data_IF_672318846568
#
_entry.id   IF_672318846568
#
_cell.length_a   1.000
_cell.length_b   1.000
_cell.length_c   1.000
_cell.angle_alpha   90.00
_cell.angle_beta   90.00
_cell.angle_gamma   90.00
#
_symmetry.space_group_name_H-M   'P 1'
#
loop_
_entity.id
_entity.type
_entity.pdbx_description
1 polymer ?
#
# COMPACT_ATOMS: atom_id res chain seq x y z
N UNK A 1 -11.18 17.52 -24.46
CA UNK A 1 -10.03 17.26 -23.95
C UNK A 1 -10.27 16.69 -22.61
N UNK A 2 -10.02 15.63 -22.20
CA UNK A 2 -9.93 15.06 -20.09
C UNK A 2 -9.12 15.85 -20.06
N UNK A 3 -9.69 16.26 -18.53
CA UNK A 3 -8.77 16.59 -17.29
C UNK A 3 -7.87 15.55 -16.89
N UNK A 4 -6.94 16.57 -16.41
CA UNK A 4 -5.95 15.27 -16.23
C UNK A 4 -5.18 15.78 -14.98
N UNK A 5 -4.94 14.76 -14.10
CA UNK A 5 -4.43 14.88 -12.74
C UNK A 5 -3.65 16.12 -12.07
N UNK A 6 -2.58 16.63 -13.22
CA UNK A 6 -1.84 17.61 -13.04
C UNK A 6 -2.19 18.81 -13.23
N UNK A 7 -3.46 19.06 -13.85
CA UNK A 7 -4.30 20.25 -14.34
C UNK A 7 -5.13 20.33 -13.04
N UNK A 8 -5.59 19.14 -12.27
CA UNK A 8 -6.78 19.31 -11.15
C UNK A 8 -5.64 20.06 -10.17
N UNK A 9 -6.87 21.08 -9.42
CA UNK A 9 -6.51 21.64 -8.02
C UNK A 9 -5.87 20.03 -6.88
N UNK A 10 -5.90 20.59 -6.13
CA UNK A 10 -5.46 19.67 -4.82
C UNK A 10 -6.53 19.18 -4.00
N UNK A 11 -7.76 19.87 -3.66
CA UNK A 11 -9.09 19.78 -3.51
C UNK A 11 -9.53 18.76 -4.27
N UNK A 12 -9.87 18.60 -5.54
CA UNK A 12 -10.44 18.02 -6.77
C UNK A 12 -9.63 16.16 -6.65
N UNK A 13 -8.56 16.41 -6.78
CA UNK A 13 -7.17 15.35 -6.46
C UNK A 13 -7.30 14.29 -5.28
N UNK A 14 -7.67 15.53 -3.70
CA UNK A 14 -8.12 14.76 -2.78
C UNK A 14 -9.34 14.10 -2.57
N UNK A 15 -10.57 14.35 -3.65
CA UNK A 15 -11.50 13.75 -3.46
C UNK A 15 -11.30 12.50 -4.45
N UNK A 16 -10.78 12.35 -5.39
CA UNK A 16 -10.66 11.31 -5.78
C UNK A 16 -9.82 10.10 -5.30
N UNK A 17 -8.30 10.50 -4.10
CA UNK A 17 -8.12 9.79 -3.35
C UNK A 17 -9.21 8.76 -2.94
N UNK A 18 -10.06 10.32 -1.65
CA UNK A 18 -10.75 10.02 -0.88
C UNK A 18 -12.28 8.60 -1.03
N UNK A 19 -12.57 9.04 -2.60
CA UNK A 19 -13.85 7.84 -2.88
C UNK A 19 -13.24 6.80 -3.76
N UNK A 20 -11.83 6.39 -4.21
CA UNK A 20 -11.25 5.26 -4.71
C UNK A 20 -10.70 4.22 -3.84
N UNK A 21 -9.40 5.03 -2.82
CA UNK A 21 -9.11 4.39 -1.84
C UNK A 21 -9.57 4.32 -0.31
N UNK A 22 -10.33 3.00 -0.14
CA UNK A 22 -11.22 3.49 1.26
C UNK A 22 -11.60 2.24 2.18
N UNK A 23 -10.52 1.11 1.33
CA UNK A 23 -10.88 -0.71 1.76
C UNK A 23 -9.85 -0.91 2.39
N UNK A 24 -9.14 0.14 2.95
CA UNK A 24 -7.81 -0.07 3.76
C UNK A 24 -7.99 0.16 5.22
N UNK A 25 -7.55 -0.88 5.96
CA UNK A 25 -7.83 -0.86 7.95
C UNK A 25 -6.38 0.14 8.25
N UNK A 26 -5.28 -0.37 7.74
CA UNK A 26 -3.93 0.07 7.94
C UNK A 26 -4.23 1.74 8.10
N UNK A 27 -3.19 2.42 8.76
CA UNK A 27 -2.84 3.70 8.59
C UNK A 27 -2.25 4.11 7.04
N UNK A 28 -3.05 5.23 6.29
CA UNK A 28 -2.52 5.79 5.27
C UNK A 28 -3.08 6.98 5.32
N UNK A 29 -2.20 7.67 3.93
CA UNK A 29 -2.46 9.20 4.01
C UNK A 29 -1.67 9.22 2.27
N UNK A 30 -2.28 10.71 1.69
CA UNK A 30 -1.81 10.81 0.29
C UNK A 30 -1.05 12.38 0.63
N UNK A 31 -0.68 12.37 -0.62
CA UNK A 31 0.09 13.52 -0.78
C UNK A 31 0.27 13.65 -2.55
N UNK A 32 0.32 15.10 -2.88
CA UNK A 32 0.19 15.74 -4.04
C UNK A 32 2.16 15.43 -4.65
N UNK A 33 2.15 14.26 -5.67
CA UNK A 33 3.67 14.49 -6.35
C UNK A 33 4.22 15.74 -6.87
N UNK A 34 5.29 16.06 -6.85
CA UNK A 34 5.78 16.50 -7.89
C UNK A 34 5.65 17.17 -9.17
N UNK A 35 5.34 16.08 -9.95
CA UNK A 35 4.93 15.86 -11.27
C UNK A 35 3.31 16.07 -11.03
N UNK A 36 2.84 16.44 -10.35
CA UNK A 36 1.10 16.67 -10.19
C UNK A 36 0.40 15.84 -9.74
N UNK A 37 0.79 14.52 -9.98
CA UNK A 37 0.03 12.96 -9.94
C UNK A 37 -0.09 13.42 -8.38
N UNK A 38 -0.64 11.76 -7.91
CA UNK A 38 -0.87 11.03 -6.57
C UNK A 38 -0.12 10.68 -5.81
N UNK A 39 0.41 10.32 -4.82
CA UNK A 39 1.28 9.53 -3.65
C UNK A 39 0.22 8.84 -2.76
N UNK A 40 -0.07 7.58 -2.81
CA UNK A 40 -0.50 6.90 -1.37
C UNK A 40 0.45 6.19 -0.87
N UNK A 41 0.64 6.58 0.11
CA UNK A 41 1.64 6.24 1.53
C UNK A 41 0.64 5.18 2.44
N UNK A 42 0.94 4.02 3.00
CA UNK A 42 0.75 3.25 3.50
C UNK A 42 1.55 2.90 4.72
N UNK A 43 1.77 2.74 6.22
CA UNK A 43 2.23 2.53 7.32
C UNK A 43 2.73 0.65 6.98
N UNK A 44 3.45 0.73 7.52
CA UNK A 44 3.37 -1.07 7.52
C UNK A 44 4.65 -1.37 8.77
N UNK A 45 4.03 -2.20 9.77
CA UNK A 45 4.65 -2.62 10.93
C UNK A 45 5.60 -4.12 10.43
N UNK A 46 6.51 -4.40 10.38
CA UNK A 46 6.84 -5.76 10.18
C UNK A 46 6.69 -6.80 11.75
N UNK A 47 6.96 -6.06 12.65
CA UNK A 47 6.35 -7.12 13.81
C UNK A 47 5.11 -7.16 13.61
N UNK A 48 4.30 -6.51 13.77
CA UNK A 48 2.96 -6.98 13.54
C UNK A 48 2.61 -7.83 12.52
N UNK A 49 2.99 -7.72 11.58
CA UNK A 49 2.74 -8.21 10.05
C UNK A 49 3.31 -10.15 10.53
N UNK A 50 4.72 -9.89 10.64
CA UNK A 50 5.15 -11.30 11.28
C UNK A 50 3.84 -11.78 12.36
N UNK A 51 4.06 -11.53 13.25
CA UNK A 51 3.00 -12.09 14.43
C UNK A 51 1.57 -12.82 13.99
N UNK A 52 0.87 -11.86 12.56
CA UNK A 52 0.00 -12.31 12.27
C UNK A 52 0.43 -13.51 11.13
N UNK A 53 1.08 -13.59 10.33
CA UNK A 53 1.37 -14.82 9.59
C UNK A 53 1.51 -15.63 10.71
N UNK A 54 2.54 -15.67 11.37
CA UNK A 54 2.96 -16.95 12.67
C UNK A 54 1.64 -17.19 13.23
N UNK A 55 0.93 -16.60 13.78
CA UNK A 55 -0.35 -17.32 14.09
C UNK A 55 -1.55 -18.01 13.02
N UNK A 56 -1.53 -17.22 11.80
CA UNK A 56 -1.74 -17.67 10.83
C UNK A 56 -1.41 -19.32 10.42
N UNK A 57 0.20 -19.57 10.42
CA UNK A 57 0.66 -20.37 9.30
C UNK A 57 1.01 -21.03 10.63
N UNK A 58 0.93 -21.20 11.51
CA UNK A 58 1.78 -22.15 12.91
C UNK A 58 2.86 -21.74 12.82
N UNK A 59 3.75 -21.06 12.36
CA UNK A 59 5.17 -21.24 11.96
C UNK A 59 5.81 -20.11 13.16
N UNK A 60 7.03 -20.88 13.53
CA UNK A 60 7.70 -20.01 14.50
C UNK A 60 7.63 -18.28 14.32
N UNK A 61 8.01 -17.18 15.51
CA UNK A 61 7.50 -16.15 15.34
C UNK A 61 9.20 -15.34 14.80
N UNK A 62 10.07 -16.09 15.52
CA UNK A 62 11.44 -15.63 14.58
C UNK A 62 11.36 -15.58 13.08
N UNK A 63 11.08 -16.83 12.72
CA UNK A 63 11.52 -17.80 11.42
C UNK A 63 10.28 -16.99 10.25
N UNK A 64 9.33 -16.50 10.55
CA UNK A 64 8.01 -15.79 10.18
C UNK A 64 8.66 -14.47 10.31
N UNK A 65 9.29 -13.55 11.17
CA UNK A 65 10.01 -12.23 11.47
C UNK A 65 10.78 -12.23 10.38
N UNK A 66 12.30 -13.14 10.47
CA UNK A 66 13.05 -13.13 9.43
C UNK A 66 12.63 -13.17 8.24
N UNK A 67 11.88 -13.57 7.51
CA UNK A 67 11.32 -14.05 6.54
C UNK A 67 10.65 -12.46 5.83
N UNK A 68 9.78 -11.83 6.82
CA UNK A 68 9.08 -10.89 6.79
C UNK A 68 10.10 -9.37 6.52
N UNK A 69 11.47 -9.16 6.92
CA UNK A 69 12.10 -8.32 7.42
C UNK A 69 13.06 -8.48 5.81
N UNK A 70 13.26 -10.09 5.27
CA UNK A 70 13.74 -10.44 4.14
C UNK A 70 12.86 -10.09 3.28
N UNK A 71 11.48 -9.86 2.79
CA UNK A 71 10.76 -9.47 2.15
C UNK A 71 11.14 -8.11 1.74
N UNK A 72 10.82 -7.72 2.94
CA UNK A 72 10.60 -5.84 3.05
C UNK A 72 12.51 -5.47 2.92
N UNK A 73 13.48 -5.85 2.44
CA UNK A 73 14.46 -5.74 2.56
C UNK A 73 15.46 -5.14 3.98
N UNK A 74 14.85 -5.40 5.08
CA UNK A 74 15.17 -5.05 6.17
C UNK A 74 16.21 -5.40 7.21
N UNK A 75 16.79 -4.46 8.12
CA UNK A 75 18.04 -5.43 9.03
C UNK A 75 17.50 -5.55 9.96
N UNK A 76 16.28 -4.41 10.41
CA UNK A 76 15.47 -4.66 11.62
C UNK A 76 14.38 -4.30 12.07
N UNK A 77 13.15 -4.36 12.74
CA UNK A 77 11.88 -4.40 12.53
C UNK A 77 11.64 -3.13 12.47
N UNK A 78 12.14 -2.17 11.86
CA UNK A 78 11.31 -0.66 11.88
C UNK A 78 10.20 -0.54 11.01
N UNK A 79 9.10 0.41 11.51
CA UNK A 79 7.86 0.44 10.68
C UNK A 79 8.28 1.44 9.25
N UNK A 80 7.95 0.49 7.68
CA UNK A 80 8.09 0.91 6.90
C UNK A 80 6.70 1.91 5.95
N UNK A 81 7.15 2.84 5.39
CA UNK A 81 6.08 3.11 4.40
C UNK A 81 6.08 2.95 2.75
N UNK A 82 5.06 1.93 3.03
CA UNK A 82 4.85 1.90 1.34
C UNK A 82 3.95 2.91 0.65
N UNK A 83 4.62 2.84 -0.48
CA UNK A 83 4.71 4.50 -1.27
C UNK A 83 3.63 3.16 -2.95
N UNK A 84 2.73 4.40 -3.43
CA UNK A 84 1.82 3.71 -4.53
C UNK A 84 1.58 5.01 -5.19
N UNK A 85 2.76 5.42 -6.73
CA UNK A 85 2.10 6.49 -7.32
C UNK A 85 1.52 6.49 -8.39
N UNK A 86 0.22 7.63 -8.83
CA UNK A 86 -0.65 7.58 -9.88
C UNK A 86 0.34 8.98 -10.41
N UNK A 87 0.54 8.51 -11.74
CA UNK A 87 0.85 10.10 -13.02
C UNK A 87 0.26 11.22 -12.92
N UNK A 88 0.71 11.99 -13.00
CA UNK A 88 -0.29 13.65 -13.11
C UNK A 88 -0.55 13.37 -14.16
N UNK A 89 -0.22 12.99 -15.33
CA UNK A 89 -0.51 12.58 -16.95
C UNK A 89 -2.15 11.76 -16.86
N UNK A 90 -1.83 10.86 -15.91
CA UNK A 90 -3.38 9.94 -15.63
C UNK A 90 -4.30 10.92 -15.95
N UNK A 91 -5.76 10.44 -16.23
CA UNK A 91 -7.10 10.64 -16.19
C UNK A 91 -7.53 10.20 -14.48
N UNK A 92 -8.50 11.37 -13.93
CA UNK A 92 -9.71 11.12 -12.87
C UNK A 92 -9.75 9.47 -13.04
N UNK A 93 -10.53 9.04 -14.05
CA UNK A 93 -10.92 7.75 -13.96
C UNK A 93 -9.95 6.48 -13.90
N UNK A 94 -8.61 6.65 -14.95
CA UNK A 94 -7.53 6.22 -14.38
C UNK A 94 -7.28 5.70 -13.33
N UNK A 95 -6.92 7.32 -12.79
CA UNK A 95 -6.47 7.27 -11.04
C UNK A 95 -7.35 6.63 -10.12
N UNK A 96 -8.70 6.55 -10.32
CA UNK A 96 -9.55 5.99 -9.69
C UNK A 96 -9.61 4.83 -10.02
N UNK A 97 -9.63 4.01 -11.06
CA UNK A 97 -9.30 2.45 -11.48
C UNK A 97 -7.83 2.04 -10.42
N UNK A 98 -6.86 2.21 -11.03
CA UNK A 98 -5.26 2.12 -9.93
C UNK A 98 -5.75 2.05 -8.46
N UNK A 99 -6.30 3.06 -8.13
CA UNK A 99 -6.79 3.50 -6.37
C UNK A 99 -7.28 2.29 -5.92
N UNK A 100 -8.45 2.16 -7.01
CA UNK A 100 -9.48 0.81 -6.21
C UNK A 100 -8.95 0.05 -6.52
N UNK A 101 -7.94 -0.66 -7.55
CA UNK A 101 -7.11 -2.26 -7.41
C UNK A 101 -6.50 -2.30 -6.40
N UNK A 102 -5.80 -1.24 -5.81
CA UNK A 102 -4.81 -1.43 -4.56
C UNK A 102 -5.36 -1.09 -3.32
N UNK A 103 -6.67 -0.87 -3.11
CA UNK A 103 -7.49 -0.78 -1.69
C UNK A 103 -8.39 -1.95 -1.90
N UNK A 104 -8.52 -2.98 -2.85
CA UNK A 104 -9.52 -4.01 -3.01
C UNK A 104 -9.64 -5.10 -1.59
N UNK A 105 -8.43 -5.00 -1.21
CA UNK A 105 -8.81 -5.53 0.13
C UNK A 105 -8.51 -4.82 1.43
N UNK A 106 -8.39 -5.19 2.68
CA UNK A 106 -8.48 -4.47 3.94
C UNK A 106 -7.03 -4.16 4.20
N UNK A 107 -5.60 -4.84 3.40
CA UNK A 107 -4.17 -4.73 3.62
C UNK A 107 -3.89 -3.60 2.52
N UNK A 108 -4.81 -3.08 1.58
CA UNK A 108 -4.41 -2.10 0.88
C UNK A 108 -2.83 -2.67 -0.13
N UNK A 109 -1.70 -1.62 -0.05
CA UNK A 109 -0.62 -1.86 -0.41
C UNK A 109 0.12 -3.41 -0.21
N UNK A 110 -0.12 -3.16 1.29
CA UNK A 110 0.84 -4.60 2.15
C UNK A 110 -0.11 -5.80 1.16
N UNK A 111 -1.02 -5.63 0.84
CA UNK A 111 -2.06 -7.53 0.47
C UNK A 111 -0.67 -8.16 -1.07
N UNK A 112 -0.01 -7.34 -1.15
CA UNK A 112 1.01 -8.37 -2.38
C UNK A 112 2.02 -8.44 -1.56
N UNK A 113 3.00 -7.93 -0.48
CA UNK A 113 3.89 -8.13 0.22
C UNK A 113 3.49 -9.52 1.44
N UNK A 114 1.94 -9.21 1.97
CA UNK A 114 1.18 -10.18 2.34
C UNK A 114 1.17 -11.38 1.94
N UNK A 115 0.63 -11.54 0.59
CA UNK A 115 0.22 -12.74 -0.20
C UNK A 115 1.81 -13.62 -0.60
N UNK A 116 2.81 -12.78 -0.54
CA UNK A 116 4.16 -13.69 -0.79
C UNK A 116 4.93 -14.00 0.08
N UNK A 117 4.42 -13.39 1.52
CA UNK A 117 5.03 -13.97 2.80
C UNK A 117 4.35 -15.43 2.98
N UNK A 118 2.89 -15.35 2.91
CA UNK A 118 1.97 -16.52 3.05
C UNK A 118 2.28 -17.73 2.06
N UNK A 119 2.37 -17.46 0.85
CA UNK A 119 3.18 -18.75 0.04
C UNK A 119 4.22 -18.73 0.46
N UNK A 120 5.30 -18.51 0.51
CA UNK A 120 6.07 -19.04 1.46
C UNK A 120 6.98 -19.31 2.58
N UNK A 121 5.52 -18.79 3.35
CA UNK A 121 5.90 -19.90 5.08
C UNK A 121 4.53 -20.64 5.01
N UNK A 122 3.80 -20.90 4.39
CA UNK A 122 2.64 -21.79 4.31
C UNK A 122 2.68 -23.16 3.38
N UNK A 123 3.79 -22.95 2.77
CA UNK A 123 4.57 -24.03 1.82
C UNK A 123 5.02 -25.47 2.91
#
# INVERSE_FOLDING_TARGET
>A
MEERLDQLLGGDAGEIVRRSFTGVRERWWWERSLDGGLRVCQELDPERLAGELAARTGRPPEETLRATLQELGLEEAEPVVLTFEVPGDATPEEASGLLRERSSGPRGLAAGVYGRLLRRLGG
#
